data_IF_666435218139
#
_entry.id   IF_666435218139
#
_cell.length_a   1.000
_cell.length_b   1.000
_cell.length_c   1.000
_cell.angle_alpha   90.00
_cell.angle_beta   90.00
_cell.angle_gamma   90.00
#
_symmetry.space_group_name_H-M   'P 1'
#
loop_
_entity.id
_entity.type
_entity.pdbx_description
1 polymer ?
#
# COMPACT_ATOMS: atom_id res chain seq x y z
N UNK A 1 -28.56 -3.71 6.98
CA UNK A 1 -27.70 -2.55 5.90
C UNK A 1 -27.38 -3.56 4.49
N UNK A 2 -27.68 -3.54 4.08
CA UNK A 2 -26.97 -4.30 2.60
C UNK A 2 -26.40 -3.18 1.77
N UNK A 3 -25.28 -3.38 1.93
CA UNK A 3 -24.34 -2.79 1.36
C UNK A 3 -24.54 -3.29 0.15
N UNK A 4 -24.94 -2.63 -1.08
CA UNK A 4 -24.97 -3.54 -2.51
C UNK A 4 -23.33 -3.35 -2.70
N UNK A 5 -23.44 -4.39 -4.18
CA UNK A 5 -22.33 -5.00 -4.23
C UNK A 5 -20.80 -3.90 -4.48
N UNK A 6 -19.97 -3.26 -4.46
CA UNK A 6 -18.76 -2.26 -4.41
C UNK A 6 -18.49 -2.90 -5.86
N UNK A 7 -18.82 -1.99 -6.63
CA UNK A 7 -18.12 -1.92 -7.93
C UNK A 7 -16.65 -2.32 -8.19
N UNK A 8 -15.52 -2.44 -7.60
CA UNK A 8 -14.27 -2.79 -7.28
C UNK A 8 -14.14 -4.02 -6.80
N UNK A 9 -15.01 -4.99 -5.84
CA UNK A 9 -14.31 -6.45 -5.26
C UNK A 9 -15.20 -6.76 -5.65
N UNK A 10 -15.74 -6.91 -6.67
CA UNK A 10 -16.78 -8.40 -7.26
C UNK A 10 -16.24 -8.60 -8.51
N UNK A 11 -15.45 -7.72 -8.97
CA UNK A 11 -14.35 -7.95 -10.59
C UNK A 11 -13.40 -8.77 -10.29
N UNK A 12 -12.48 -8.13 -8.94
CA UNK A 12 -11.41 -8.35 -8.24
C UNK A 12 -11.94 -10.08 -7.95
N UNK A 13 -12.86 -10.34 -7.04
CA UNK A 13 -13.00 -11.61 -6.52
C UNK A 13 -13.01 -12.22 -7.50
N UNK A 14 -14.09 -12.63 -8.70
CA UNK A 14 -14.53 -13.02 -9.81
C UNK A 14 -13.08 -13.25 -10.44
N UNK A 15 -12.15 -12.65 -10.44
CA UNK A 15 -11.03 -12.85 -11.48
C UNK A 15 -10.18 -13.73 -10.52
N UNK A 16 -9.92 -13.34 -10.06
CA UNK A 16 -8.51 -13.88 -8.97
C UNK A 16 -9.08 -15.40 -7.54
N UNK A 17 -10.22 -15.02 -7.52
CA UNK A 17 -10.50 -16.04 -6.38
C UNK A 17 -11.25 -17.19 -7.30
N UNK A 18 -11.14 -16.79 -8.46
CA UNK A 18 -11.59 -17.92 -9.57
C UNK A 18 -10.88 -18.95 -10.01
N UNK A 19 -9.09 -18.44 -10.16
CA UNK A 19 -8.67 -18.91 -10.87
C UNK A 19 -7.65 -20.41 -9.70
N UNK A 20 -7.73 -20.79 -10.53
CA UNK A 20 -7.01 -21.81 -9.38
C UNK A 20 -5.03 -22.16 -9.02
N UNK A 21 -4.67 -21.35 -9.90
CA UNK A 21 -2.91 -20.55 -9.99
C UNK A 21 -3.13 -19.96 -8.87
N UNK A 22 -4.13 -18.89 -8.09
CA UNK A 22 -4.07 -17.72 -7.26
C UNK A 22 -4.72 -18.42 -5.86
N UNK A 23 -3.38 -18.02 -4.93
CA UNK A 23 -4.01 -18.44 -3.56
C UNK A 23 -4.53 -17.33 -2.69
N UNK A 24 -5.12 -16.86 -1.97
CA UNK A 24 -5.58 -15.42 -1.24
C UNK A 24 -5.47 -16.09 0.20
N UNK A 25 -4.43 -15.88 0.98
CA UNK A 25 -3.80 -16.10 2.17
C UNK A 25 -4.15 -14.71 3.27
N UNK A 26 -5.57 -14.83 3.45
CA UNK A 26 -5.89 -13.67 4.15
C UNK A 26 -5.72 -14.15 6.06
N UNK A 27 -5.66 -12.46 6.43
CA UNK A 27 -5.45 -12.66 7.99
C UNK A 27 -4.05 -13.10 8.39
N UNK A 28 -3.16 -13.20 7.57
CA UNK A 28 -2.11 -13.68 7.63
C UNK A 28 -0.53 -12.69 7.72
N UNK A 29 -0.05 -12.70 8.54
CA UNK A 29 1.38 -11.28 8.57
C UNK A 29 2.71 -11.99 8.01
N UNK A 30 3.72 -11.68 7.11
CA UNK A 30 4.75 -12.10 6.77
C UNK A 30 5.62 -12.03 7.80
N UNK A 31 6.44 -13.16 8.43
CA UNK A 31 7.50 -13.29 9.39
C UNK A 31 8.65 -12.88 9.51
N UNK A 32 9.17 -14.07 7.98
CA UNK A 32 10.51 -13.72 7.62
C UNK A 32 10.41 -14.59 5.96
N UNK A 33 11.25 -13.87 5.85
CA UNK A 33 11.54 -14.30 4.18
C UNK A 33 13.25 -14.90 3.93
N UNK A 34 12.99 -15.97 3.56
CA UNK A 34 14.48 -16.83 3.51
C UNK A 34 14.37 -17.00 1.88
N UNK A 35 15.35 -17.78 2.07
CA UNK A 35 15.99 -17.81 0.33
C UNK A 35 14.87 -18.23 -0.54
N UNK A 36 14.31 -19.78 -0.10
CA UNK A 36 13.64 -20.80 -0.89
C UNK A 36 11.91 -20.42 0.17
N UNK A 37 11.63 -19.88 0.95
CA UNK A 37 10.21 -19.64 1.99
C UNK A 37 10.32 -18.50 2.36
N UNK A 38 8.66 -18.47 2.89
CA UNK A 38 7.98 -17.36 3.64
C UNK A 38 7.12 -17.93 4.52
N UNK A 39 7.94 -17.49 5.99
CA UNK A 39 6.92 -17.84 7.15
C UNK A 39 5.88 -16.90 7.49
N UNK A 40 4.76 -17.42 7.42
CA UNK A 40 3.97 -16.35 7.50
C UNK A 40 2.86 -16.83 9.03
N UNK A 41 2.47 -15.81 9.77
CA UNK A 41 1.61 -16.05 11.14
C UNK A 41 0.19 -15.80 11.04
N UNK A 42 -0.55 -16.26 11.80
CA UNK A 42 -1.94 -16.15 11.18
C UNK A 42 -2.09 -15.41 13.03
N UNK A 43 -2.95 -14.26 12.22
CA UNK A 43 -3.40 -12.73 13.17
C UNK A 43 -4.52 -13.25 13.93
N UNK A 44 -5.05 -14.03 13.94
CA UNK A 44 -5.77 -14.60 14.91
C UNK A 44 -5.55 -15.95 16.08
N UNK A 45 -4.56 -16.69 15.23
CA UNK A 45 -3.96 -17.71 15.95
C UNK A 45 -2.54 -17.50 16.70
N UNK A 46 -1.99 -16.82 15.86
CA UNK A 46 -0.45 -16.82 15.93
C UNK A 46 0.26 -18.18 15.62
N UNK A 47 -0.29 -19.08 15.29
CA UNK A 47 0.25 -20.40 14.56
C UNK A 47 0.86 -19.45 13.55
N UNK A 48 2.11 -20.30 13.26
CA UNK A 48 3.15 -19.80 12.10
C UNK A 48 2.84 -21.86 11.17
N UNK A 49 3.25 -20.77 9.56
CA UNK A 49 3.36 -21.88 8.40
C UNK A 49 4.38 -21.18 7.32
N UNK A 50 4.70 -22.46 6.79
CA UNK A 50 5.27 -22.04 5.80
C UNK A 50 5.22 -22.08 4.28
N UNK A 51 5.57 -21.23 3.57
CA UNK A 51 4.93 -21.32 1.70
C UNK A 51 6.52 -21.05 1.08
N UNK A 52 6.72 -22.02 0.28
CA UNK A 52 7.48 -22.08 -1.07
C UNK A 52 7.67 -20.59 -1.52
N UNK A 53 8.57 -20.36 -2.15
CA UNK A 53 8.33 -18.81 -3.22
C UNK A 53 9.63 -18.87 -3.57
N UNK A 54 9.89 -18.70 -4.55
CA UNK A 54 10.91 -18.20 -5.49
C UNK A 54 11.12 -16.62 -5.72
N UNK A 55 10.23 -16.21 -5.64
CA UNK A 55 9.97 -14.42 -5.55
C UNK A 55 8.69 -14.03 -4.66
N UNK A 56 9.72 -13.19 -3.78
CA UNK A 56 8.59 -12.53 -3.13
C UNK A 56 8.05 -11.17 -3.46
N UNK A 57 7.48 -10.56 -3.82
CA UNK A 57 6.77 -9.16 -3.96
C UNK A 57 6.18 -8.02 -2.54
N UNK A 58 6.77 -7.31 -2.20
CA UNK A 58 6.06 -6.56 -0.98
C UNK A 58 5.74 -5.35 -1.43
N UNK A 59 4.73 -5.45 -2.09
CA UNK A 59 3.32 -4.19 -1.71
C UNK A 59 3.14 -4.23 -0.29
N UNK A 60 3.85 -2.97 0.04
CA UNK A 60 3.51 -2.51 1.43
C UNK A 60 3.38 -0.81 1.26
N UNK A 61 3.33 -0.14 2.67
CA UNK A 61 3.56 1.04 2.65
C UNK A 61 4.06 2.12 1.96
N UNK A 62 3.78 3.32 1.28
CA UNK A 62 4.33 3.94 0.64
C UNK A 62 5.41 5.11 1.50
N UNK A 63 6.81 5.34 1.39
CA UNK A 63 7.60 6.24 2.13
C UNK A 63 7.24 7.70 1.33
N UNK A 64 7.16 8.90 2.05
CA UNK A 64 6.96 10.15 1.31
C UNK A 64 8.65 10.52 1.28
N UNK A 65 8.44 11.15 -0.08
CA UNK A 65 9.76 11.31 -0.80
C UNK A 65 10.21 13.12 -0.60
N UNK A 66 10.57 13.89 0.06
CA UNK A 66 10.64 14.91 0.67
C UNK A 66 11.94 15.99 0.42
N UNK A 67 12.93 15.04 0.04
CA UNK A 67 14.38 15.74 -0.27
C UNK A 67 14.61 16.69 -0.87
N UNK A 68 13.22 17.01 -1.77
CA UNK A 68 14.25 18.10 -2.78
C UNK A 68 13.27 19.50 -1.67
N UNK A 69 12.24 19.08 -1.14
CA UNK A 69 11.81 19.89 -0.39
C UNK A 69 12.59 20.50 0.77
N UNK A 70 13.10 19.34 1.69
CA UNK A 70 13.79 19.90 2.63
C UNK A 70 15.30 20.41 1.96
N UNK A 71 15.78 20.33 0.85
CA UNK A 71 17.07 20.91 0.55
C UNK A 71 16.98 22.30 0.18
N UNK A 72 15.41 22.53 -0.27
CA UNK A 72 14.86 24.06 -0.53
C UNK A 72 14.78 24.76 0.81
N UNK A 73 14.00 24.58 1.38
CA UNK A 73 13.57 25.07 2.55
C UNK A 73 15.19 25.61 3.25
N UNK A 74 16.40 24.80 3.45
CA UNK A 74 17.49 25.12 4.03
C UNK A 74 17.98 26.09 3.45
N UNK A 75 18.00 26.18 1.68
CA UNK A 75 18.30 27.47 0.84
C UNK A 75 17.19 28.50 1.43
N UNK A 76 16.54 28.87 2.16
CA UNK A 76 15.16 29.65 2.18
C UNK A 76 14.49 29.98 1.33
N UNK A 77 14.32 28.82 0.14
CA UNK A 77 13.46 28.96 -0.89
C UNK A 77 12.31 28.71 -0.56
N UNK A 78 11.10 29.20 -0.53
CA UNK A 78 9.43 28.77 -0.19
C UNK A 78 8.89 27.83 -0.99
N UNK A 79 8.75 26.75 -0.08
CA UNK A 79 8.65 25.10 -1.09
C UNK A 79 7.34 25.08 -0.35
N UNK A 80 6.17 24.18 -0.69
CA UNK A 80 5.07 23.79 -0.46
C UNK A 80 4.80 22.26 -1.04
N UNK A 81 4.34 20.92 0.28
CA UNK A 81 4.02 20.06 -0.07
C UNK A 81 2.73 19.60 -0.73
N UNK A 82 3.02 18.89 -1.87
CA UNK A 82 1.28 18.18 -2.08
C UNK A 82 1.79 16.99 -2.41
N UNK A 83 0.73 15.84 -2.72
CA UNK A 83 0.59 14.56 -3.27
C UNK A 83 1.01 13.36 -2.37
N UNK A 84 1.75 12.56 -2.38
CA UNK A 84 2.44 11.54 -1.94
C UNK A 84 3.56 11.94 -0.72
N UNK A 85 3.97 13.61 -1.48
CA UNK A 85 4.99 13.88 -0.80
C UNK A 85 4.77 14.54 0.69
N UNK A 86 3.81 14.51 0.60
CA UNK A 86 2.79 15.16 1.88
C UNK A 86 2.83 13.89 2.79
N UNK A 87 1.80 12.84 2.27
CA UNK A 87 1.63 11.69 2.56
C UNK A 87 1.09 10.86 1.93
N UNK A 88 1.54 9.65 1.27
CA UNK A 88 1.12 8.16 0.52
C UNK A 88 -0.41 7.85 0.67
N UNK A 89 -0.87 8.87 0.16
CA UNK A 89 -2.30 8.08 -0.13
C UNK A 89 -3.25 7.84 -1.37
N UNK A 90 -4.34 7.50 -1.19
CA UNK A 90 -5.36 7.16 -2.51
C UNK A 90 -4.92 8.51 -3.29
N UNK A 91 -5.14 8.10 -4.51
CA UNK A 91 -4.93 9.56 -5.58
C UNK A 91 -5.88 10.59 -5.52
N UNK A 92 -6.82 10.19 -5.22
CA UNK A 92 -8.01 11.28 -4.58
C UNK A 92 -7.33 12.37 -3.08
N UNK A 93 -6.84 12.16 -2.44
CA UNK A 93 -6.08 12.86 -1.73
C UNK A 93 -4.58 13.67 -2.42
N UNK A 94 -4.11 13.09 -3.19
CA UNK A 94 -3.09 13.85 -3.99
C UNK A 94 -3.84 15.06 -4.81
N UNK A 95 -4.79 15.04 -5.58
CA UNK A 95 -5.75 16.20 -6.16
C UNK A 95 -6.21 16.58 -5.53
N UNK A 96 -6.74 16.09 -3.96
CA UNK A 96 -7.62 17.21 -2.83
C UNK A 96 -6.42 18.39 -2.31
N UNK A 97 -4.97 17.81 -2.15
CA UNK A 97 -3.76 18.21 -1.26
C UNK A 97 -2.83 19.65 -2.58
N UNK A 98 -2.99 18.85 -3.99
CA UNK A 98 -2.46 19.81 -4.72
C UNK A 98 -3.50 21.20 -5.23
N UNK A 99 -4.75 21.20 -4.77
CA UNK A 99 -5.83 21.90 -5.00
C UNK A 99 -5.63 22.97 -3.45
N UNK A 100 -5.72 22.30 -2.88
CA UNK A 100 -5.32 23.22 -1.43
C UNK A 100 -3.89 24.18 -1.31
N UNK A 101 -3.39 23.21 -2.20
CA UNK A 101 -1.47 24.55 -1.80
C UNK A 101 -1.96 25.31 -2.67
N UNK A 102 -2.28 24.85 -4.05
CA UNK A 102 -2.34 26.05 -4.97
C UNK A 102 -3.88 27.33 -4.46
N UNK A 103 -4.29 26.97 -3.87
CA UNK A 103 -5.04 28.37 -3.11
C UNK A 103 -4.60 28.57 -2.33
N UNK A 104 -3.55 28.19 -1.24
CA UNK A 104 -3.07 28.86 -0.41
C UNK A 104 -1.62 29.90 -1.42
N UNK A 105 -1.17 30.19 -2.32
CA UNK A 105 -0.20 30.93 -2.73
C UNK A 105 -0.74 31.92 -3.77
#
# INVERSE_FOLDING_TARGET
MLLGPSLQREPYEQRLLGDSNFTALTRRVVREISSDRVTLCGLDSGIESEVEADLVILETGGVPRRDLYDDLVVLGVEAHLAGDALASRDLQHAFASGRRVGEAV
#
